data_IF_743952909856
#
_entry.id   IF_743952909856
#
_cell.length_a   1.000
_cell.length_b   1.000
_cell.length_c   1.000
_cell.angle_alpha   90.00
_cell.angle_beta   90.00
_cell.angle_gamma   90.00
#
_symmetry.space_group_name_H-M   'P 1'
#
loop_
_entity.id
_entity.type
_entity.pdbx_description
1 polymer ?
#
# COMPACT_ATOMS: atom_id res chain seq x y z
N UNK A 1 -8.86 -14.40 -7.04
CA UNK A 1 -10.74 -14.36 -7.12
C UNK A 1 -11.02 -13.51 -5.67
N UNK A 2 -11.57 -12.72 -5.88
CA UNK A 2 -12.40 -12.34 -4.71
C UNK A 2 -12.99 -12.65 -3.70
N UNK A 3 -12.38 -13.61 -2.07
CA UNK A 3 -13.39 -14.03 -1.30
C UNK A 3 -14.75 -13.69 -1.08
N UNK A 4 -15.79 -14.56 -1.36
CA UNK A 4 -17.02 -13.99 -0.93
C UNK A 4 -17.46 -14.29 0.84
N UNK A 5 -18.71 -13.82 1.58
CA UNK A 5 -19.13 -14.59 2.75
C UNK A 5 -19.42 -15.85 2.81
N UNK A 6 -19.39 -16.61 2.26
CA UNK A 6 -19.46 -17.91 2.14
C UNK A 6 -18.04 -18.33 2.35
N UNK A 7 -17.13 -17.95 1.62
CA UNK A 7 -15.26 -18.52 1.39
C UNK A 7 -15.15 -18.26 2.61
N UNK A 8 -15.62 -16.96 3.53
CA UNK A 8 -15.29 -16.40 4.94
C UNK A 8 -15.80 -17.52 5.92
N UNK A 9 -17.32 -17.63 5.79
CA UNK A 9 -17.41 -18.97 6.61
C UNK A 9 -17.25 -20.48 6.62
N UNK A 10 -16.79 -21.10 5.72
CA UNK A 10 -16.45 -22.10 5.20
C UNK A 10 -14.97 -22.35 5.93
N UNK A 11 -14.04 -20.96 6.02
CA UNK A 11 -13.02 -21.15 6.62
C UNK A 11 -12.68 -20.73 8.35
N UNK A 12 -13.91 -20.59 8.53
CA UNK A 12 -13.96 -19.84 10.34
C UNK A 12 -14.64 -21.35 11.03
N UNK A 13 -14.06 -21.39 12.40
CA UNK A 13 -14.30 -22.59 12.99
C UNK A 13 -15.78 -22.16 13.48
N UNK A 14 -16.32 -23.21 13.53
CA UNK A 14 -17.94 -22.78 14.53
C UNK A 14 -17.29 -22.87 16.30
N UNK A 15 -16.67 -21.91 16.24
CA UNK A 15 -16.45 -21.40 17.68
C UNK A 15 -17.97 -20.29 18.55
N UNK A 16 -17.07 -20.31 19.92
CA UNK A 16 -17.86 -19.05 20.48
C UNK A 16 -17.84 -17.97 19.67
N UNK A 17 -16.83 -17.32 19.48
CA UNK A 17 -16.82 -16.04 18.89
C UNK A 17 -17.59 -16.04 17.70
N UNK A 18 -17.53 -17.12 16.66
CA UNK A 18 -19.04 -16.77 15.52
C UNK A 18 -20.43 -17.05 16.13
N UNK A 19 -20.50 -17.88 16.90
CA UNK A 19 -21.85 -18.28 17.67
C UNK A 19 -22.04 -16.53 17.84
N UNK A 20 -21.47 -16.18 18.88
CA UNK A 20 -21.53 -15.06 19.75
C UNK A 20 -22.05 -13.22 18.46
N UNK A 21 -21.03 -13.72 17.80
CA UNK A 21 -21.25 -12.94 16.28
C UNK A 21 -22.89 -12.99 15.57
N UNK A 22 -23.08 -13.97 15.58
CA UNK A 22 -24.51 -14.34 15.02
C UNK A 22 -25.67 -13.95 15.53
N UNK A 23 -25.05 -14.22 17.10
CA UNK A 23 -26.45 -14.00 18.11
C UNK A 23 -26.66 -12.19 18.09
N UNK A 24 -25.75 -11.12 18.05
CA UNK A 24 -25.19 -10.17 18.57
C UNK A 24 -26.40 -9.03 17.29
N UNK A 25 -26.22 -10.15 15.98
CA UNK A 25 -26.78 -9.49 15.16
C UNK A 25 -27.88 -10.50 14.87
N UNK A 26 -28.80 -10.59 16.06
CA UNK A 26 -30.30 -11.56 15.63
C UNK A 26 -30.42 -12.57 14.95
N UNK A 27 -29.30 -13.06 14.12
CA UNK A 27 -29.42 -14.64 13.31
C UNK A 27 -29.80 -15.56 14.10
N UNK A 28 -31.25 -16.25 14.26
CA UNK A 28 -31.75 -17.46 14.91
C UNK A 28 -30.76 -18.13 14.48
N UNK A 29 -29.53 -19.00 14.79
CA UNK A 29 -28.67 -19.77 14.29
C UNK A 29 -28.97 -21.14 15.39
N UNK A 30 -29.13 -22.30 14.80
CA UNK A 30 -30.13 -23.63 15.96
C UNK A 30 -28.54 -23.78 17.08
N UNK A 31 -28.26 -24.03 17.55
CA UNK A 31 -27.53 -24.12 18.83
C UNK A 31 -25.90 -25.22 18.40
N UNK A 32 -24.86 -24.45 18.65
CA UNK A 32 -24.06 -25.25 17.61
C UNK A 32 -23.74 -26.87 17.85
N UNK A 33 -23.85 -27.13 15.97
CA UNK A 33 -24.00 -28.21 16.05
C UNK A 33 -22.68 -29.04 16.44
N UNK A 34 -23.35 -30.23 16.83
CA UNK A 34 -21.60 -30.94 16.66
C UNK A 34 -20.82 -31.12 15.85
N UNK A 35 -19.58 -31.25 15.90
CA UNK A 35 -19.00 -31.28 14.36
C UNK A 35 -19.04 -32.39 13.46
N UNK A 36 -20.21 -32.41 12.45
CA UNK A 36 -20.21 -33.10 11.69
C UNK A 36 -19.00 -33.38 11.05
N UNK A 37 -18.26 -35.29 10.86
CA UNK A 37 -17.03 -35.32 10.59
C UNK A 37 -16.72 -34.90 9.46
N UNK A 38 -17.83 -34.95 8.21
CA UNK A 38 -17.57 -35.09 7.04
C UNK A 38 -18.48 -33.93 6.33
N UNK A 39 -18.79 -32.89 7.06
CA UNK A 39 -19.56 -31.91 6.79
C UNK A 39 -18.77 -30.67 6.49
N UNK A 40 -19.19 -29.91 4.91
CA UNK A 40 -18.34 -28.59 5.31
C UNK A 40 -18.88 -27.72 6.84
N UNK A 41 -17.54 -27.31 7.11
CA UNK A 41 -17.99 -26.04 8.63
C UNK A 41 -19.22 -24.86 8.23
N UNK A 42 -19.99 -25.31 9.26
CA UNK A 42 -20.70 -23.75 8.73
C UNK A 42 -21.85 -23.62 7.77
N UNK A 43 -22.16 -24.50 7.26
CA UNK A 43 -23.38 -24.81 6.51
C UNK A 43 -24.74 -24.39 6.57
N UNK A 44 -25.40 -24.57 7.77
CA UNK A 44 -26.47 -24.22 8.42
C UNK A 44 -26.43 -22.55 8.35
N UNK A 45 -25.21 -22.50 8.94
CA UNK A 45 -24.88 -20.82 8.95
C UNK A 45 -25.40 -19.74 7.76
N UNK A 46 -24.68 -20.24 6.72
CA UNK A 46 -25.12 -20.13 5.12
C UNK A 46 -26.08 -20.13 4.85
N UNK A 47 -27.08 -21.28 5.03
CA UNK A 47 -28.18 -21.36 4.44
C UNK A 47 -29.18 -20.21 5.40
N UNK A 48 -29.22 -20.05 6.32
CA UNK A 48 -30.00 -19.54 7.34
C UNK A 48 -29.45 -17.68 6.81
N UNK A 49 -28.39 -17.73 6.57
CA UNK A 49 -27.93 -16.06 6.44
C UNK A 49 -29.02 -15.86 4.46
N UNK A 50 -28.95 -16.74 3.76
CA UNK A 50 -29.29 -16.83 2.78
C UNK A 50 -30.68 -16.76 2.64
N UNK A 51 -31.43 -17.24 3.56
CA UNK A 51 -32.62 -17.21 3.96
C UNK A 51 -33.37 -16.17 4.50
N UNK A 52 -32.26 -15.18 5.08
CA UNK A 52 -32.88 -14.30 5.77
C UNK A 52 -33.40 -13.50 5.02
N UNK A 53 -34.97 -12.78 5.74
CA UNK A 53 -35.81 -11.72 4.84
C UNK A 53 -35.25 -10.48 5.34
N UNK A 54 -34.69 -10.37 6.45
CA UNK A 54 -34.00 -8.81 6.12
C UNK A 54 -32.98 -8.35 5.69
N UNK A 55 -32.92 -8.13 4.54
CA UNK A 55 -32.14 -7.70 3.55
C UNK A 55 -31.24 -6.99 4.30
N UNK A 56 -31.41 -5.46 5.11
CA UNK A 56 -30.70 -4.92 5.49
C UNK A 56 -29.47 -5.14 6.47
N UNK A 57 -30.22 -5.92 7.53
CA UNK A 57 -29.60 -7.19 8.77
C UNK A 57 -28.90 -7.83 8.16
N UNK A 58 -29.17 -8.69 6.72
CA UNK A 58 -28.19 -9.58 6.10
C UNK A 58 -26.68 -8.73 5.32
N UNK A 59 -27.18 -7.72 4.94
CA UNK A 59 -26.02 -6.91 4.62
C UNK A 59 -25.05 -6.39 5.28
N UNK A 60 -25.63 -5.77 6.52
CA UNK A 60 -24.41 -5.39 7.40
C UNK A 60 -23.67 -6.88 7.33
N UNK A 61 -24.46 -7.91 8.36
CA UNK A 61 -23.58 -9.10 8.69
C UNK A 61 -22.57 -9.60 8.09
N UNK A 62 -22.90 -9.61 6.56
CA UNK A 62 -21.83 -9.56 5.45
C UNK A 62 -21.01 -8.79 5.58
N UNK A 63 -21.30 -7.55 5.02
CA UNK A 63 -20.18 -6.73 5.55
C UNK A 63 -19.08 -7.20 6.43
N UNK A 64 -19.47 -7.94 7.45
CA UNK A 64 -18.99 -7.01 9.00
C UNK A 64 -17.71 -8.93 8.94
N UNK A 65 -18.30 -9.44 8.30
CA UNK A 65 -17.60 -11.04 8.00
C UNK A 65 -16.20 -10.63 7.24
N UNK A 66 -17.27 -10.13 5.85
CA UNK A 66 -16.36 -9.21 4.96
C UNK A 66 -15.24 -8.16 5.19
N UNK A 67 -14.91 -7.90 6.35
CA UNK A 67 -13.98 -7.27 7.39
C UNK A 67 -12.64 -7.63 7.87
N UNK A 68 -13.18 -9.26 8.24
CA UNK A 68 -11.55 -10.08 8.36
C UNK A 68 -11.15 -10.27 6.94
N UNK A 69 -11.52 -10.25 6.33
CA UNK A 69 -10.92 -10.38 4.65
C UNK A 69 -9.43 -9.74 4.96
N UNK A 70 -9.23 -8.47 5.44
CA UNK A 70 -8.44 -7.30 5.10
C UNK A 70 -7.20 -7.81 5.64
N UNK A 71 -7.27 -8.67 6.70
CA UNK A 71 -6.03 -9.00 7.43
C UNK A 71 -5.85 -10.50 7.43
N UNK A 72 -6.54 -10.86 6.44
CA UNK A 72 -6.99 -12.68 6.58
C UNK A 72 -5.68 -12.69 6.03
N UNK A 73 -4.31 -12.87 5.83
CA UNK A 73 -2.98 -13.57 5.01
C UNK A 73 -2.42 -13.08 5.83
N UNK A 74 -1.01 -13.70 5.72
CA UNK A 74 0.33 -13.45 6.46
C UNK A 74 0.81 -12.13 7.36
N UNK A 75 0.93 -11.07 5.85
CA UNK A 75 1.28 -9.49 6.22
C UNK A 75 -0.07 -9.04 7.29
N UNK A 76 -1.25 -9.36 7.49
CA UNK A 76 -2.22 -9.15 8.42
C UNK A 76 -2.09 -9.53 9.40
N UNK A 77 -1.49 -11.17 9.49
CA UNK A 77 -1.26 -12.07 10.87
C UNK A 77 0.28 -11.36 11.82
N UNK A 78 0.88 -10.81 10.59
CA UNK A 78 1.57 -9.90 11.23
C UNK A 78 1.58 -8.87 11.99
N UNK A 79 0.98 -7.65 11.61
CA UNK A 79 0.55 -6.33 11.99
C UNK A 79 -0.83 -7.07 13.20
N UNK A 80 -1.69 -7.85 13.03
CA UNK A 80 -2.00 -8.07 14.39
C UNK A 80 -1.17 -8.28 15.14
N UNK A 81 -0.41 -9.46 15.70
CA UNK A 81 0.57 -9.59 16.77
C UNK A 81 1.22 -8.35 17.13
N UNK A 82 1.75 -7.56 16.01
CA UNK A 82 2.61 -6.44 16.03
C UNK A 82 1.71 -5.38 16.93
N UNK A 83 0.30 -5.12 16.29
CA UNK A 83 -0.88 -4.42 17.59
C UNK A 83 -1.38 -4.72 18.76
N UNK A 84 -1.22 -5.85 19.02
CA UNK A 84 -1.37 -6.58 20.61
C UNK A 84 -0.68 -6.92 21.59
N UNK A 85 1.01 -6.28 20.97
CA UNK A 85 2.04 -6.63 21.71
C UNK A 85 2.02 -6.30 23.03
N UNK A 86 1.28 -5.18 23.31
CA UNK A 86 1.26 -4.97 24.70
C UNK A 86 0.06 -5.19 25.60
N UNK A 87 -0.61 -6.41 24.85
CA UNK A 87 -1.50 -7.24 25.68
C UNK A 87 -1.48 -8.96 25.61
N UNK A 88 -0.97 -9.42 26.64
CA UNK A 88 -0.72 -10.79 26.46
C UNK A 88 -2.07 -11.59 26.46
N UNK A 89 -3.47 -11.39 27.02
CA UNK A 89 -4.24 -12.24 27.01
C UNK A 89 -4.59 -12.29 25.26
N UNK A 90 -4.37 -10.80 24.67
CA UNK A 90 -4.82 -11.38 23.32
C UNK A 90 -4.02 -11.51 22.36
N UNK A 91 -2.47 -11.42 22.51
CA UNK A 91 -1.91 -12.34 21.99
C UNK A 91 -1.80 -14.09 21.90
N UNK A 92 -2.16 -14.11 23.51
CA UNK A 92 -2.52 -15.73 23.61
C UNK A 92 -4.31 -16.15 22.82
N UNK A 93 -5.17 -15.13 22.68
CA UNK A 93 -6.14 -15.30 21.65
C UNK A 93 -5.90 -15.75 20.77
N UNK A 94 -4.88 -14.83 20.03
CA UNK A 94 -4.50 -15.10 18.73
C UNK A 94 -3.79 -15.83 18.30
N UNK A 95 -2.93 -16.82 19.34
CA UNK A 95 -2.05 -17.88 19.16
C UNK A 95 -2.86 -19.21 19.17
N UNK A 96 -4.37 -19.21 19.48
CA UNK A 96 -5.12 -20.16 19.82
C UNK A 96 -5.88 -20.40 18.20
N UNK A 97 -6.08 -19.01 17.07
CA UNK A 97 -6.50 -19.10 16.44
C UNK A 97 -5.96 -19.69 15.37
N UNK A 98 -6.73 -20.68 14.43
CA UNK A 98 -6.44 -22.01 13.53
C UNK A 98 -5.67 -21.30 12.06
N UNK A 99 -5.94 -20.01 12.05
CA UNK A 99 -5.45 -19.29 10.50
C UNK A 99 -5.83 -18.41 10.80
N UNK A 100 -5.10 -17.15 9.86
CA UNK A 100 -4.37 -15.60 9.81
C UNK A 100 -6.28 -14.95 9.29
N UNK A 101 -6.88 -15.64 8.74
CA UNK A 101 -8.52 -15.38 8.66
C UNK A 101 -9.16 -15.32 10.14
N UNK A 102 -8.93 -16.18 10.44
CA UNK A 102 -9.51 -16.91 11.76
C UNK A 102 -9.07 -15.81 12.95
N UNK A 103 -7.94 -15.52 13.06
CA UNK A 103 -7.70 -14.26 13.87
C UNK A 103 -7.86 -13.32 13.76
N UNK A 104 -7.98 -12.72 12.27
CA UNK A 104 -9.32 -11.50 11.77
C UNK A 104 -10.13 -11.36 11.92
N UNK A 105 -11.06 -12.23 12.19
CA UNK A 105 -12.60 -12.59 12.16
C UNK A 105 -12.20 -12.30 13.80
N UNK A 106 -11.63 -13.27 14.64
CA UNK A 106 -11.62 -13.15 15.79
C UNK A 106 -11.23 -11.73 16.81
N UNK A 107 -10.11 -10.90 15.61
CA UNK A 107 -9.97 -9.87 16.77
C UNK A 107 -11.05 -8.63 16.23
N UNK A 108 -11.49 -8.95 14.96
CA UNK A 108 -12.73 -7.76 14.48
C UNK A 108 -13.67 -7.77 15.80
N UNK A 109 -14.25 -9.16 15.96
CA UNK A 109 -15.35 -9.04 16.94
C UNK A 109 -15.05 -9.20 18.57
N UNK A 110 -13.51 -8.89 18.88
CA UNK A 110 -13.51 -9.12 20.39
C UNK A 110 -12.86 -7.89 20.33
N UNK A 111 -12.07 -7.37 19.97
CA UNK A 111 -11.09 -5.83 20.22
C UNK A 111 -10.94 -5.58 18.60
N UNK A 112 -12.11 -4.69 18.57
CA UNK A 112 -12.54 -3.80 17.83
C UNK A 112 -11.46 -2.63 17.24
N UNK A 113 -11.29 -2.08 18.30
CA UNK A 113 -9.96 -1.28 18.27
C UNK A 113 -8.35 -1.62 17.92
N UNK A 114 -8.36 -2.99 18.10
CA UNK A 114 -6.59 -3.84 17.93
C UNK A 114 -7.11 -3.99 16.35
N UNK A 115 -7.65 -4.34 16.43
CA UNK A 115 -8.00 -4.46 14.55
C UNK A 115 -8.46 -3.47 13.81
N UNK A 116 -8.64 -2.39 14.17
CA UNK A 116 -8.66 -1.06 13.40
C UNK A 116 -6.76 -0.47 13.73
N UNK A 117 -6.01 -1.26 14.54
CA UNK A 117 -4.68 -0.92 14.33
C UNK A 117 -4.36 -1.65 13.65
N UNK A 118 -4.25 -2.81 14.08
CA UNK A 118 -3.70 -3.63 12.91
C UNK A 118 -3.78 -3.38 11.51
N UNK A 119 -5.20 -2.67 11.22
CA UNK A 119 -5.07 -2.33 9.35
C UNK A 119 -4.22 -1.50 9.29
N UNK A 120 -3.95 -0.17 10.09
CA UNK A 120 -2.90 1.01 9.79
C UNK A 120 -1.64 -0.04 9.57
N UNK A 121 -1.14 -0.48 10.53
CA UNK A 121 0.38 -2.04 10.31
C UNK A 121 0.33 -1.98 9.03
N UNK A 122 -0.95 -3.07 8.85
CA UNK A 122 -0.78 -3.51 7.29
C UNK A 122 -1.42 -2.69 6.47
N UNK A 123 -1.71 -1.68 6.41
CA UNK A 123 -1.51 -0.53 5.26
C UNK A 123 0.13 -0.24 5.28
N UNK A 124 0.82 0.06 6.17
CA UNK A 124 2.27 0.51 5.99
C UNK A 124 3.26 -0.40 5.16
N UNK A 125 2.76 -1.81 5.90
CA UNK A 125 3.00 -2.91 5.70
C UNK A 125 3.52 -3.21 3.90
N UNK A 126 2.32 -2.75 2.87
CA UNK A 126 1.81 -2.97 1.71
C UNK A 126 2.73 -1.74 1.08
N UNK A 127 2.41 -0.49 1.93
CA UNK A 127 2.62 0.71 1.09
C UNK A 127 3.93 1.00 1.26
N UNK A 128 4.88 0.87 1.90
CA UNK A 128 5.91 1.25 2.60
C UNK A 128 7.04 1.38 1.37
N UNK A 129 7.20 1.03 0.52
CA UNK A 129 7.73 1.06 -1.09
C UNK A 129 7.53 2.36 -1.44
N UNK A 130 6.46 3.04 -1.22
CA UNK A 130 5.78 4.28 -2.18
C UNK A 130 6.05 5.44 -0.83
N UNK A 131 6.53 5.24 0.04
CA UNK A 131 6.90 6.63 0.88
C UNK A 131 7.85 7.39 1.04
N UNK A 132 7.67 8.61 1.13
CA UNK A 132 8.63 9.76 0.93
C UNK A 132 9.64 9.79 2.08
N UNK A 133 10.87 10.30 1.84
CA UNK A 133 11.70 10.23 3.18
C UNK A 133 12.14 11.42 3.81
N UNK A 134 12.30 12.13 4.82
CA UNK A 134 12.63 13.48 5.13
C UNK A 134 13.66 13.18 6.56
N UNK A 135 14.65 14.11 6.40
CA UNK A 135 15.41 13.64 7.76
C UNK A 135 15.49 15.27 8.46
N UNK A 136 14.90 15.20 9.53
CA UNK A 136 14.36 15.77 10.59
C UNK A 136 15.86 16.90 11.23
N UNK A 137 16.91 16.24 10.97
CA UNK A 137 18.06 16.71 11.91
C UNK A 137 17.71 16.62 12.95
N UNK A 138 17.19 15.52 13.74
CA UNK A 138 16.86 15.69 15.36
C UNK A 138 16.17 14.41 15.98
N UNK A 139 17.02 13.72 16.53
CA UNK A 139 16.64 12.13 17.65
C UNK A 139 16.37 12.32 18.58
N UNK A 140 14.85 12.86 19.05
CA UNK A 140 14.37 12.76 19.77
C UNK A 140 13.37 11.83 20.20
N UNK A 141 12.63 10.98 21.40
CA UNK A 141 11.98 9.96 21.70
C UNK A 141 10.47 10.74 21.59
N UNK A 142 9.61 10.77 20.71
CA UNK A 142 8.50 11.02 20.79
C UNK A 142 7.77 11.13 21.99
N UNK A 143 6.79 12.18 22.19
CA UNK A 143 6.35 12.64 23.56
C UNK A 143 4.51 11.78 23.20
N UNK A 144 4.80 10.91 24.00
CA UNK A 144 3.44 10.16 23.96
C UNK A 144 2.33 10.09 24.93
N UNK A 145 2.24 11.82 24.73
CA UNK A 145 0.95 11.94 25.17
C UNK A 145 0.30 12.91 25.09
N UNK A 146 -1.48 12.44 25.45
CA UNK A 146 -2.54 13.30 25.03
C UNK A 146 -2.72 14.48 24.43
N UNK A 147 -2.11 15.68 24.95
CA UNK A 147 -1.40 17.34 24.45
C UNK A 147 -0.59 17.11 23.32
N UNK A 148 0.54 16.08 23.11
CA UNK A 148 1.03 16.26 21.83
C UNK A 148 0.44 15.79 21.02
N UNK A 149 -0.14 14.53 20.98
CA UNK A 149 -1.12 14.37 19.89
C UNK A 149 -2.40 14.94 19.93
N UNK A 150 -3.08 16.00 20.76
CA UNK A 150 -3.87 16.46 20.33
C UNK A 150 -3.04 18.13 19.43
N UNK A 151 -1.97 18.59 19.55
CA UNK A 151 -1.60 19.56 18.98
C UNK A 151 -1.05 19.06 17.77
N UNK A 152 -0.79 18.28 17.30
CA UNK A 152 -0.65 17.44 16.10
C UNK A 152 -1.83 17.43 15.74
N UNK A 153 -2.93 16.96 15.74
CA UNK A 153 -4.47 17.01 15.24
C UNK A 153 -4.68 18.30 14.80
N UNK A 154 -4.53 19.41 16.32
CA UNK A 154 -4.91 20.90 15.51
C UNK A 154 -4.16 21.29 14.63
N UNK A 155 -2.75 20.95 14.11
CA UNK A 155 -2.02 21.75 13.37
C UNK A 155 -2.42 21.38 11.86
N UNK A 156 -2.85 19.69 12.13
CA UNK A 156 -2.93 19.10 10.53
C UNK A 156 -4.58 19.38 10.33
N UNK A 157 -5.67 19.86 11.34
CA UNK A 157 -7.37 20.60 11.26
C UNK A 157 -6.97 21.53 10.43
N UNK A 158 -6.16 22.66 11.15
CA UNK A 158 -5.78 23.52 10.65
C UNK A 158 -5.04 24.15 9.26
N UNK A 159 -4.13 23.15 8.79
CA UNK A 159 -3.68 22.95 7.54
C UNK A 159 -5.01 22.47 6.67
N UNK A 160 -5.82 21.56 7.00
CA UNK A 160 -6.85 21.36 6.01
C UNK A 160 -8.31 22.29 5.55
N UNK A 161 -8.53 22.60 6.63
CA UNK A 161 -9.21 23.94 6.44
C UNK A 161 -9.21 25.11 5.59
N UNK A 162 -7.83 25.64 6.02
CA UNK A 162 -7.43 26.46 5.24
C UNK A 162 -7.12 26.11 3.53
N UNK A 163 -6.46 24.74 3.33
CA UNK A 163 -6.17 24.60 2.10
C UNK A 163 -7.24 24.39 1.29
N UNK A 164 -8.36 23.60 2.07
CA UNK A 164 -9.66 22.70 1.38
C UNK A 164 -10.94 22.70 1.74
N UNK A 165 -11.13 23.61 3.11
CA UNK A 165 -12.42 23.69 2.99
C UNK A 165 -12.31 22.67 3.91
N UNK A 166 -12.19 21.46 4.55
CA UNK A 166 -12.44 20.61 5.25
C UNK A 166 -11.55 20.22 6.81
N UNK A 167 -11.67 19.08 7.31
CA UNK A 167 -10.39 18.61 8.35
C UNK A 167 -11.37 18.83 10.01
N UNK A 168 -12.03 19.25 9.98
CA UNK A 168 -13.38 19.52 11.24
C UNK A 168 -13.08 18.21 11.99
N UNK A 169 -12.83 17.12 11.81
CA UNK A 169 -12.54 15.61 12.53
C UNK A 169 -11.03 15.43 12.08
N UNK A 170 -10.21 15.15 13.14
CA UNK A 170 -8.56 15.12 12.75
C UNK A 170 -8.75 13.83 14.34
N UNK A 171 -8.07 12.40 13.99
CA UNK A 171 -7.57 11.17 14.70
C UNK A 171 -6.33 10.95 14.42
N UNK A 172 -5.24 10.59 15.40
CA UNK A 172 -4.39 10.33 15.76
C UNK A 172 -4.06 9.40 16.38
N UNK A 173 -3.29 8.05 15.95
CA UNK A 173 -2.28 7.26 17.34
C UNK A 173 -1.20 7.11 16.39
N UNK A 174 -0.37 6.97 17.84
CA UNK A 174 1.29 7.08 17.97
C UNK A 174 1.48 5.59 18.62
N UNK A 175 2.10 4.67 17.79
CA UNK A 175 2.34 3.22 17.94
C UNK A 175 4.18 3.02 17.69
N UNK A 176 4.50 2.54 18.79
CA UNK A 176 5.72 2.06 18.88
C UNK A 176 5.93 0.83 18.33
N UNK A 177 6.22 -0.12 16.87
CA UNK A 177 6.47 -0.98 16.28
C UNK A 177 7.32 -1.97 16.67
N UNK A 178 8.23 -1.40 17.23
CA UNK A 178 9.83 -1.92 17.30
C UNK A 178 10.65 -0.98 18.18
N UNK A 179 11.40 -1.15 19.11
CA UNK A 179 12.53 -0.28 19.99
C UNK A 179 13.05 0.75 19.31
N UNK A 180 12.66 1.63 19.17
CA UNK A 180 12.84 3.31 18.36
C UNK A 180 12.23 3.61 17.27
N UNK A 181 11.29 2.57 16.89
CA UNK A 181 10.79 2.93 15.41
C UNK A 181 9.05 3.23 15.94
N UNK A 182 8.43 4.02 15.60
CA UNK A 182 7.35 4.36 15.47
C UNK A 182 6.35 4.52 14.59
N UNK A 183 5.08 4.43 14.68
CA UNK A 183 3.91 4.55 13.52
C UNK A 183 2.98 5.49 13.64
N UNK A 184 3.15 6.84 13.33
CA UNK A 184 2.28 7.74 13.41
C UNK A 184 1.02 7.09 12.03
N UNK A 185 -0.32 7.08 12.60
CA UNK A 185 -0.84 7.29 11.57
C UNK A 185 -2.60 8.56 11.56
N UNK A 186 -2.49 9.19 11.17
CA UNK A 186 -3.43 10.15 10.87
C UNK A 186 -4.80 9.64 10.30
N UNK A 187 -6.18 10.47 10.28
CA UNK A 187 -7.29 10.31 9.60
C UNK A 187 -7.63 11.57 9.86
N UNK A 188 -7.71 12.47 8.89
CA UNK A 188 -8.74 13.70 8.81
C UNK A 188 -9.72 13.14 7.97
N UNK A 189 -11.26 13.79 8.77
CA UNK A 189 -12.25 14.12 7.99
C UNK A 189 -12.33 14.95 6.49
N UNK A 190 -12.33 14.12 5.57
CA UNK A 190 -12.83 15.14 4.14
C UNK A 190 -14.24 15.31 4.03
N UNK A 191 -14.61 16.64 3.05
CA UNK A 191 -15.78 17.10 2.87
C UNK A 191 -16.99 16.16 2.58
N UNK A 192 -18.26 16.27 3.14
CA UNK A 192 -19.34 15.76 2.92
C UNK A 192 -19.25 15.15 1.07
N UNK A 193 -20.02 13.86 0.92
CA UNK A 193 -20.38 13.57 -0.43
C UNK A 193 -21.44 13.24 -0.41
N UNK A 194 -22.14 12.80 -1.27
CA UNK A 194 -23.42 12.15 -1.75
C UNK A 194 -23.08 10.75 -2.32
N UNK A 195 -23.09 9.53 -1.60
CA UNK A 195 -22.30 8.31 -2.24
C UNK A 195 -24.16 7.51 -2.24
N UNK A 196 -23.96 7.07 -3.82
CA UNK A 196 -24.95 6.10 -4.67
C UNK A 196 -24.55 4.71 -3.63
N UNK A 197 -25.65 4.23 -3.03
CA UNK A 197 -25.29 2.83 -2.09
C UNK A 197 -26.77 2.40 -1.84
N UNK A 198 -26.94 0.54 -2.40
CA UNK A 198 -28.03 0.24 -1.91
C UNK A 198 -28.20 -0.31 -0.31
N UNK A 199 -29.53 0.18 -0.28
CA UNK A 199 -30.07 -0.71 1.31
C UNK A 199 -31.18 -1.70 0.62
N UNK A 200 -30.24 -2.66 1.24
CA UNK A 200 -31.75 -4.02 0.64
C UNK A 200 -31.51 -3.76 -0.81
N UNK A 201 -32.38 -3.67 -1.18
CA UNK A 201 -33.04 -3.69 -2.57
C UNK A 201 -32.88 -1.85 -3.30
N UNK A 202 -33.00 -1.03 -2.01
CA UNK A 202 -33.10 0.15 -2.41
C UNK A 202 -31.93 1.20 -2.96
N UNK A 203 -32.22 1.47 -4.07
CA UNK A 203 -30.90 2.62 -4.33
C UNK A 203 -30.84 3.92 -3.60
N UNK A 204 -30.40 4.31 -2.26
CA UNK A 204 -30.62 5.40 -1.79
C UNK A 204 -28.96 6.33 -1.91
N UNK A 205 -29.00 8.02 -1.68
CA UNK A 205 -27.66 8.66 -1.58
C UNK A 205 -27.81 8.64 -0.33
N UNK A 206 -26.44 8.46 0.24
CA UNK A 206 -26.48 8.73 1.78
C UNK A 206 -25.07 9.91 2.07
N UNK A 207 -24.75 10.77 2.73
CA UNK A 207 -24.17 11.88 2.93
C UNK A 207 -22.99 10.82 3.75
N UNK A 208 -21.75 11.25 3.31
CA UNK A 208 -20.93 10.14 3.90
C UNK A 208 -19.40 11.31 3.94
N UNK A 209 -18.80 10.76 5.11
CA UNK A 209 -17.52 11.72 4.83
C UNK A 209 -15.88 11.00 4.76
N UNK A 210 -15.48 11.28 3.48
CA UNK A 210 -14.38 10.58 3.23
C UNK A 210 -13.28 10.07 4.63
N UNK A 211 -12.12 9.66 4.28
CA UNK A 211 -11.12 9.74 5.28
C UNK A 211 -9.70 9.89 4.06
N UNK A 212 -9.38 10.95 4.88
CA UNK A 212 -7.84 11.27 4.17
C UNK A 212 -7.44 10.79 5.06
N UNK A 213 -6.22 9.63 4.72
CA UNK A 213 -5.33 8.72 5.23
C UNK A 213 -4.11 8.97 5.14
N UNK A 214 -3.36 9.00 6.78
CA UNK A 214 -1.75 9.94 6.41
C UNK A 214 -1.46 9.22 7.15
N UNK A 215 -0.13 8.49 6.86
CA UNK A 215 1.25 7.61 8.09
C UNK A 215 2.56 7.78 7.83
N UNK A 216 3.13 8.10 9.06
CA UNK A 216 4.29 8.29 8.94
C UNK A 216 5.53 7.53 10.36
N UNK A 217 6.14 6.84 9.53
CA UNK A 217 7.09 6.34 10.01
C UNK A 217 8.18 7.05 10.67
N UNK A 218 8.77 6.64 11.94
CA UNK A 218 9.75 7.47 12.42
C UNK A 218 10.67 6.64 13.32
N UNK A 219 12.12 6.59 12.65
CA UNK A 219 13.10 5.86 13.38
C UNK A 219 13.94 6.73 14.09
N UNK A 220 14.02 6.28 15.41
CA UNK A 220 14.76 7.68 16.53
C UNK A 220 16.42 7.31 16.17
N UNK A 221 16.87 6.73 16.43
CA UNK A 221 18.30 6.47 15.98
C UNK A 221 19.01 7.05 14.69
N UNK A 222 17.89 7.47 13.45
CA UNK A 222 18.52 8.17 12.45
C UNK A 222 17.96 9.51 12.47
N UNK A 223 16.62 10.18 13.18
CA UNK A 223 16.28 11.27 12.95
C UNK A 223 15.11 11.21 11.38
N UNK A 224 15.07 10.14 10.59
CA UNK A 224 14.35 10.12 9.52
C UNK A 224 13.24 9.63 9.31
N UNK A 225 12.30 10.47 8.68
CA UNK A 225 10.66 9.88 8.92
C UNK A 225 10.73 9.70 7.33
N UNK A 226 9.58 8.58 7.55
CA UNK A 226 9.09 7.99 6.15
C UNK A 226 7.69 8.16 5.92
N UNK A 227 6.97 8.86 4.96
CA UNK A 227 5.89 9.50 4.88
C UNK A 227 4.97 8.77 3.80
N UNK A 228 3.41 8.36 3.88
CA UNK A 228 2.75 7.91 3.18
C UNK A 228 1.43 8.68 3.20
N UNK A 229 1.53 9.64 2.48
CA UNK A 229 0.20 10.67 1.95
C UNK A 229 0.19 11.13 0.68
N UNK A 230 -1.51 11.19 0.22
CA UNK A 230 -1.47 11.59 -0.86
C UNK A 230 -1.95 13.21 -0.91
N UNK A 231 -0.94 13.55 -1.52
CA UNK A 231 -0.52 15.37 -1.69
C UNK A 231 0.61 15.31 -2.55
N UNK A 232 0.76 16.68 -2.25
CA UNK A 232 2.17 17.12 -3.35
C UNK A 232 3.31 17.66 -1.50
N UNK A 233 3.97 18.13 -2.17
CA UNK A 233 5.15 18.39 -1.22
C UNK A 233 4.71 19.11 0.25
N UNK A 234 3.56 19.94 -0.23
CA UNK A 234 2.95 20.80 1.12
C UNK A 234 2.64 19.88 1.66
N UNK A 235 1.79 18.95 2.02
CA UNK A 235 1.22 17.88 2.55
C UNK A 235 2.17 17.32 3.13
N UNK A 236 3.07 16.84 2.34
CA UNK A 236 4.38 16.19 3.22
C UNK A 236 5.12 17.01 3.93
N UNK A 237 5.49 18.35 3.83
CA UNK A 237 5.98 18.97 4.83
C UNK A 237 5.31 19.43 6.22
N UNK A 238 4.10 19.94 5.79
CA UNK A 238 3.15 19.90 6.93
C UNK A 238 2.99 18.66 8.26
N UNK A 239 2.64 17.48 7.29
CA UNK A 239 2.75 16.42 8.40
C UNK A 239 4.18 16.14 9.18
N UNK A 240 5.42 16.21 8.33
CA UNK A 240 6.43 16.00 8.80
C UNK A 240 6.57 17.27 9.82
N UNK A 241 6.54 18.78 9.51
CA UNK A 241 6.76 19.85 10.74
C UNK A 241 5.70 19.57 12.33
N UNK A 242 4.26 19.15 11.54
CA UNK A 242 3.31 18.79 12.67
C UNK A 242 4.17 18.01 13.89
N UNK A 243 4.45 16.89 13.11
CA UNK A 243 5.19 15.54 13.93
C UNK A 243 6.06 15.88 14.41
N UNK A 244 7.25 16.36 13.98
CA UNK A 244 8.66 17.47 15.05
C UNK A 244 8.16 18.38 15.84
N UNK A 245 7.54 19.40 15.67
CA UNK A 245 6.73 20.45 16.69
C UNK A 245 5.98 19.89 17.82
N UNK A 246 4.76 18.88 17.54
CA UNK A 246 4.35 18.77 18.70
C UNK A 246 4.40 17.26 19.12
N UNK A 247 5.07 16.23 18.36
CA UNK A 247 5.29 14.77 19.02
C UNK A 247 6.89 14.78 19.42
N UNK A 248 7.88 15.27 18.39
CA UNK A 248 9.31 15.61 18.91
C UNK A 248 9.56 16.77 20.66
N UNK A 249 8.16 17.83 19.88
CA UNK A 249 8.61 18.97 21.07
C UNK A 249 9.62 20.05 20.45
N UNK A 250 9.84 19.89 19.30
CA UNK A 250 11.03 20.69 18.52
C UNK A 250 10.19 21.56 16.66
N UNK A 251 10.95 22.40 16.84
CA UNK A 251 10.48 23.13 15.17
C UNK A 251 11.74 22.48 14.54
N UNK A 252 11.59 21.48 13.40
CA UNK A 252 12.39 21.76 12.74
C UNK A 252 12.38 21.55 11.27
N UNK A 253 13.31 21.61 10.75
CA UNK A 253 13.54 22.14 8.99
C UNK A 253 13.92 20.98 8.10
N UNK A 254 12.59 20.22 7.67
CA UNK A 254 12.98 18.51 7.54
C UNK A 254 13.41 18.73 5.97
N UNK A 255 14.78 18.10 5.37
CA UNK A 255 15.04 17.78 4.30
C UNK A 255 15.07 16.53 3.81
N UNK A 256 14.07 16.72 2.14
CA UNK A 256 13.77 15.61 1.64
C UNK A 256 15.21 14.71 1.23
N UNK A 257 14.89 13.40 2.02
CA UNK A 257 16.01 12.61 1.37
C UNK A 257 15.66 11.41 -0.51
N UNK A 258 16.20 12.39 -1.16
CA UNK A 258 15.88 11.63 -2.55
C UNK A 258 16.63 10.25 -2.45
N UNK A 259 16.00 9.62 -3.21
CA UNK A 259 16.51 8.26 -3.72
C UNK A 259 17.77 8.57 -4.18
N UNK A 260 18.48 7.53 -3.85
CA UNK A 260 19.87 7.33 -4.80
C UNK A 260 19.55 7.24 -6.32
N UNK A 261 20.42 8.08 -7.03
CA UNK A 261 19.91 8.12 -8.41
C UNK A 261 20.99 6.76 -8.69
N UNK A 262 20.41 5.88 -9.25
CA UNK A 262 21.15 4.26 -9.85
C UNK A 262 21.93 4.96 -11.17
N UNK A 263 23.20 4.75 -11.24
CA UNK A 263 23.77 4.89 -12.92
C UNK A 263 23.41 3.54 -13.27
N UNK A 264 22.76 3.89 -14.48
CA UNK A 264 22.30 2.89 -15.29
C UNK A 264 23.19 2.26 -16.57
N UNK A 265 24.21 3.08 -16.51
CA UNK A 265 25.20 3.27 -17.68
C UNK A 265 25.45 1.72 -17.91
N UNK A 266 25.74 0.99 -16.69
CA UNK A 266 26.03 -0.42 -17.21
C UNK A 266 24.84 -1.16 -18.22
N UNK A 267 23.74 -0.98 -17.99
CA UNK A 267 22.93 -1.35 -19.20
C UNK A 267 23.20 -0.65 -20.33
N UNK A 268 23.19 0.01 -21.05
CA UNK A 268 23.90 0.58 -21.74
C UNK A 268 24.74 -0.10 -22.33
N UNK A 269 25.54 -1.17 -22.64
CA UNK A 269 26.29 -2.78 -22.96
C UNK A 269 25.06 -3.61 -23.03
N UNK A 270 23.54 -3.46 -22.77
CA UNK A 270 22.71 -4.83 -22.46
C UNK A 270 22.63 -5.74 -21.63
N UNK A 271 21.48 -5.55 -21.49
CA UNK A 271 21.59 -7.18 -20.01
C UNK A 271 21.81 -8.33 -20.19
N UNK A 272 22.91 -9.09 -19.75
CA UNK A 272 22.66 -10.54 -19.99
C UNK A 272 22.00 -11.17 -18.81
N UNK A 273 20.51 -11.34 -19.61
CA UNK A 273 19.63 -12.26 -18.87
C UNK A 273 20.60 -13.60 -19.29
N UNK A 274 20.57 -14.19 -17.62
CA UNK A 274 21.33 -15.36 -17.63
C UNK A 274 20.22 -16.82 -18.47
N UNK A 275 20.86 -17.42 -19.22
CA UNK A 275 19.80 -18.50 -20.36
C UNK A 275 19.23 -19.04 -19.49
N UNK A 276 19.58 -19.88 -18.77
CA UNK A 276 18.97 -21.21 -17.83
C UNK A 276 19.70 -20.69 -16.02
N UNK A 277 18.62 -20.65 -15.32
CA UNK A 277 18.69 -21.07 -13.83
C UNK A 277 18.44 -22.72 -13.87
N UNK A 278 19.57 -23.12 -13.08
CA UNK A 278 19.20 -24.49 -12.62
C UNK A 278 18.19 -24.84 -11.51
N UNK A 279 17.14 -23.64 -11.31
CA UNK A 279 16.17 -24.19 -10.61
C UNK A 279 14.68 -23.67 -11.61
N UNK A 280 14.85 -24.18 -13.07
CA UNK A 280 13.76 -24.32 -13.47
C UNK A 280 12.91 -23.24 -14.02
N UNK A 281 13.46 -21.80 -14.13
CA UNK A 281 13.01 -20.26 -14.84
C UNK A 281 13.45 -20.90 -15.82
N UNK A 282 12.97 -20.42 -16.88
CA UNK A 282 12.96 -20.59 -18.65
C UNK A 282 13.10 -18.70 -19.14
N UNK A 283 12.65 -17.97 -18.75
CA UNK A 283 12.21 -16.37 -18.88
C UNK A 283 12.39 -15.69 -17.97
N UNK A 284 13.20 -14.47 -18.37
CA UNK A 284 12.91 -12.89 -17.47
C UNK A 284 12.44 -11.92 -18.31
N UNK A 285 11.22 -11.44 -17.91
CA UNK A 285 10.69 -9.90 -18.88
C UNK A 285 10.62 -9.14 -17.70
N UNK A 286 10.91 -7.54 -18.37
CA UNK A 286 10.86 -6.71 -18.06
C UNK A 286 9.79 -5.92 -18.40
N UNK A 287 8.43 -5.88 -17.13
CA UNK A 287 7.14 -5.59 -17.52
C UNK A 287 6.75 -4.01 -17.50
N UNK A 288 7.66 -3.35 -16.51
CA UNK A 288 7.51 -1.61 -16.42
C UNK A 288 8.74 -1.21 -16.43
N UNK A 289 9.15 0.12 -16.54
CA UNK A 289 10.09 0.92 -16.82
C UNK A 289 9.71 2.64 -16.24
N UNK A 290 10.24 3.04 -15.45
CA UNK A 290 10.23 4.38 -15.35
C UNK A 290 11.74 5.16 -15.43
N UNK A 291 11.59 6.18 -15.90
CA UNK A 291 12.79 7.13 -16.15
C UNK A 291 12.03 8.44 -15.58
N UNK A 292 12.94 8.86 -14.80
CA UNK A 292 12.95 10.65 -14.66
C UNK A 292 14.30 11.17 -14.86
N UNK A 293 13.74 12.48 -15.37
CA UNK A 293 14.92 13.52 -15.63
C UNK A 293 15.55 13.82 -14.68
N UNK A 294 16.38 14.51 -15.02
CA UNK A 294 17.45 14.95 -13.56
C UNK A 294 17.02 16.01 -12.31
N UNK A 295 16.01 17.06 -13.28
CA UNK A 295 15.16 17.68 -11.98
C UNK A 295 13.91 17.85 -11.63
N UNK A 296 13.93 16.12 -11.97
CA UNK A 296 12.46 15.45 -11.63
C UNK A 296 11.18 16.18 -12.07
N UNK A 297 11.37 16.79 -13.23
CA UNK A 297 9.92 17.64 -13.64
C UNK A 297 9.01 17.11 -14.56
N UNK A 298 10.19 15.68 -15.70
CA UNK A 298 9.94 14.78 -16.40
C UNK A 298 9.62 13.65 -15.85
N UNK A 299 9.04 13.26 -15.64
CA UNK A 299 8.72 11.57 -15.61
C UNK A 299 8.09 10.66 -17.33
N UNK A 300 8.99 9.74 -17.65
CA UNK A 300 8.22 8.39 -18.25
C UNK A 300 8.20 7.42 -18.00
N UNK A 301 6.38 6.99 -17.84
CA UNK A 301 6.11 5.53 -17.69
C UNK A 301 6.03 4.81 -18.54
N UNK A 302 6.90 3.80 -19.10
CA UNK A 302 6.56 2.02 -19.88
C UNK A 302 6.28 1.23 -19.45
N UNK A 303 4.66 0.63 -19.50
CA UNK A 303 4.10 -0.48 -19.02
C UNK A 303 3.82 -1.70 -20.27
N UNK A 304 4.36 -2.44 -19.99
CA UNK A 304 3.88 -3.34 -21.34
C UNK A 304 2.46 -3.80 -20.59
N UNK A 305 1.47 -3.69 -21.59
CA UNK A 305 -0.25 -4.16 -21.66
C UNK A 305 0.02 -5.82 -21.28
N UNK A 306 -1.19 -6.17 -20.48
CA UNK A 306 -1.47 -7.71 -20.72
C UNK A 306 -1.90 -8.20 -22.01
N UNK A 307 -2.05 -7.60 -22.72
CA UNK A 307 -2.08 -7.87 -24.20
C UNK A 307 -0.87 -8.35 -25.09
N UNK A 308 0.31 -7.90 -24.57
CA UNK A 308 1.62 -8.34 -24.93
C UNK A 308 1.99 -9.43 -24.66
N UNK A 309 1.30 -10.20 -23.92
CA UNK A 309 1.93 -11.71 -23.37
C UNK A 309 3.18 -11.60 -22.70
N UNK A 310 4.17 -12.02 -23.16
CA UNK A 310 5.70 -12.45 -23.46
C UNK A 310 6.19 -11.07 -24.02
N UNK A 311 6.08 -10.26 -23.76
CA UNK A 311 6.98 -9.16 -24.80
C UNK A 311 7.34 -8.61 -23.58
N UNK A 312 8.85 -8.47 -23.79
CA UNK A 312 9.25 -7.25 -22.55
C UNK A 312 8.83 -5.71 -22.86
N UNK A 313 9.19 -4.51 -21.76
CA UNK A 313 8.67 -2.96 -22.40
C UNK A 313 10.31 -2.23 -23.01
N UNK A 314 11.15 -3.08 -22.95
CA UNK A 314 12.11 -2.95 -23.83
C UNK A 314 12.02 -3.20 -25.25
N UNK A 315 11.10 -4.83 -25.34
CA UNK A 315 11.15 -4.91 -27.22
C UNK A 315 10.00 -4.03 -28.01
N UNK A 316 8.67 -3.74 -26.82
CA UNK A 316 7.75 -2.34 -26.99
C UNK A 316 8.21 -0.84 -27.54
N UNK A 317 9.45 -0.75 -26.90
CA UNK A 317 9.86 0.60 -27.31
C UNK A 317 11.00 0.50 -28.13
N UNK A 318 11.33 -0.36 -28.60
CA UNK A 318 12.02 -0.60 -29.93
C UNK A 318 10.84 -0.40 -31.50
N UNK A 319 10.07 -1.52 -30.92
CA UNK A 319 9.09 -1.27 -32.21
C UNK A 319 8.22 -0.65 -32.45
N UNK A 320 7.65 -0.06 -31.23
CA UNK A 320 6.95 1.67 -31.15
C UNK A 320 7.10 2.84 -31.42
N UNK A 321 8.26 3.28 -30.75
CA UNK A 321 8.70 4.13 -31.18
C UNK A 321 10.50 4.26 -31.77
N UNK A 322 10.11 4.42 -32.99
CA UNK A 322 10.82 4.47 -33.93
C UNK A 322 12.07 5.39 -33.49
N UNK A 323 13.51 5.07 -33.66
CA UNK A 323 14.63 5.74 -33.32
C UNK A 323 14.64 7.28 -34.56
N UNK A 324 14.91 8.25 -34.22
CA UNK A 324 14.63 9.52 -34.99
C UNK A 324 15.27 9.10 -36.33
N UNK A 325 14.72 9.34 -36.97
CA UNK A 325 14.59 9.76 -38.95
C UNK A 325 16.12 10.52 -38.84
N UNK A 326 16.85 10.38 -39.36
CA UNK A 326 18.16 11.65 -39.33
C UNK A 326 17.20 12.20 -40.70
N UNK A 327 17.33 14.10 -40.34
CA UNK A 327 16.56 14.76 -41.43
C UNK A 327 17.25 14.48 -42.49
N UNK A 328 16.64 14.36 -43.99
CA UNK A 328 17.02 15.07 -45.01
C UNK A 328 18.81 14.96 -45.64
N UNK A 329 18.53 14.11 -46.88
CA UNK A 329 19.16 14.56 -48.06
C UNK A 329 18.28 14.64 -49.10
N UNK A 330 19.10 15.75 -49.43
CA UNK A 330 18.19 16.08 -51.01
C UNK A 330 19.29 15.99 -52.24
N UNK A 331 18.97 15.52 -52.87
CA UNK A 331 19.80 15.35 -53.94
C UNK A 331 20.17 16.26 -55.11
N UNK A 332 21.03 16.56 -55.01
CA UNK A 332 22.14 16.73 -56.24
C UNK A 332 23.09 17.70 -56.25
N UNK A 333 24.56 17.61 -56.20
CA UNK A 333 25.88 17.77 -57.41
C UNK A 333 27.47 17.01 -57.03
N UNK A 334 27.56 17.05 -58.08
CA UNK A 334 28.84 16.03 -58.59
C UNK A 334 29.60 16.57 -57.84
N UNK A 335 31.47 15.99 -58.00
CA UNK A 335 32.11 15.99 -57.04
C UNK A 335 33.23 16.84 -57.19
N UNK A 336 34.06 17.52 -56.44
CA UNK A 336 35.60 17.91 -56.39
C UNK A 336 36.34 18.30 -55.55
N UNK A 337 37.16 17.84 -55.44
CA UNK A 337 38.84 18.15 -54.54
C UNK A 337 38.94 17.69 -52.46
N UNK A 338 39.60 16.95 -52.65
CA UNK A 338 41.00 16.96 -51.59
C UNK A 338 40.26 18.01 -50.31
N UNK A 339 40.35 17.47 -49.30
CA UNK A 339 41.59 17.80 -48.54
C UNK A 339 41.63 17.64 -47.13
N UNK A 340 42.24 16.78 -46.67
CA UNK A 340 42.45 16.96 -45.01
C UNK A 340 41.30 18.05 -44.28
N UNK A 341 41.36 17.05 -43.12
CA UNK A 341 41.66 17.48 -41.83
C UNK A 341 40.67 16.44 -40.60
N UNK A 342 41.27 15.90 -39.61
CA UNK A 342 40.93 15.43 -38.40
C UNK A 342 39.93 15.89 -37.57
N UNK A 343 39.15 15.78 -36.81
CA UNK A 343 39.00 16.41 -35.43
C UNK A 343 38.38 15.83 -34.28
N UNK A 344 39.25 15.77 -33.03
CA UNK A 344 39.49 15.49 -31.95
C UNK A 344 38.13 15.12 -30.91
N UNK A 345 37.84 14.20 -29.82
CA UNK A 345 36.55 13.70 -29.40
C UNK A 345 36.02 14.87 -28.18
N UNK A 346 34.75 15.14 -28.57
CA UNK A 346 33.81 16.03 -27.42
C UNK A 346 33.29 14.95 -26.31
N UNK A 347 34.14 14.90 -25.46
CA UNK A 347 32.87 14.60 -23.96
C UNK A 347 32.22 15.19 -23.78
N UNK A 348 30.77 15.14 -23.74
CA UNK A 348 29.50 14.96 -22.84
C UNK A 348 28.11 14.97 -23.42
N UNK A 349 27.47 14.06 -22.74
CA UNK A 349 26.29 13.32 -22.79
C UNK A 349 25.94 13.31 -21.68
N UNK A 350 24.67 14.26 -20.99
CA UNK A 350 24.07 13.53 -19.75
C UNK A 350 23.17 12.10 -19.25
N UNK A 351 23.50 11.88 -18.32
CA UNK A 351 23.05 10.46 -18.11
C UNK A 351 21.70 10.92 -17.61
N UNK A 352 21.11 10.21 -18.06
CA UNK A 352 18.89 9.80 -17.22
C UNK A 352 19.09 9.18 -16.12
N UNK A 353 18.01 9.38 -15.29
CA UNK A 353 17.73 8.58 -13.80
C UNK A 353 16.39 7.50 -13.87
N UNK A 354 16.75 6.55 -13.56
CA UNK A 354 15.81 5.17 -13.17
C UNK A 354 15.07 5.33 -11.75
N UNK A 355 14.09 4.78 -11.49
CA UNK A 355 13.65 4.31 -10.57
C UNK A 355 12.36 2.85 -10.43
N UNK A 356 12.47 2.38 -10.26
CA UNK A 356 11.68 0.83 -10.42
C UNK A 356 10.47 0.97 -9.08
N UNK A 357 8.97 0.75 -9.42
CA UNK A 357 8.38 0.62 -8.42
C UNK A 357 6.95 -0.75 -9.02
N UNK A 358 6.84 -2.01 -8.31
CA UNK A 358 5.54 -2.36 -7.84
C UNK A 358 5.28 -3.65 -8.15
N UNK A 359 4.89 -4.64 -7.50
CA UNK A 359 4.76 -6.18 -8.10
C UNK A 359 3.37 -6.03 -8.20
N UNK A 360 2.79 -7.56 -8.64
CA UNK A 360 1.66 -8.11 -9.02
C UNK A 360 1.77 -9.49 -9.43
N UNK A 361 1.30 -10.76 -8.63
CA UNK A 361 1.28 -11.88 -8.98
C UNK A 361 -0.29 -12.42 -9.56
N UNK A 362 -0.50 -13.05 -10.72
CA UNK A 362 -1.27 -13.76 -10.32
C UNK A 362 -0.89 -15.08 -11.49
N UNK A 363 -1.80 -16.22 -10.66
CA UNK A 363 -1.27 -17.51 -11.11
C UNK A 363 -1.88 -18.24 -11.92
N UNK A 364 -1.13 -18.52 -13.37
CA UNK A 364 -1.08 -19.44 -14.24
C UNK A 364 0.03 -19.23 -15.30
N UNK A 365 1.03 -19.13 -15.11
CA UNK A 365 2.22 -19.81 -15.98
C UNK A 365 3.90 -19.13 -15.29
N UNK A 366 4.38 -20.16 -15.20
CA UNK A 366 5.76 -20.01 -14.55
C UNK A 366 6.37 -18.85 -14.97
N UNK A 367 6.16 -17.61 -14.67
CA UNK A 367 7.02 -16.62 -14.78
C UNK A 367 7.88 -16.34 -13.74
N UNK A 368 9.18 -16.25 -13.85
CA UNK A 368 9.79 -15.19 -13.13
C UNK A 368 10.11 -13.56 -13.19
N UNK A 369 9.50 -12.96 -12.30
CA UNK A 369 10.18 -11.74 -12.61
C UNK A 369 11.04 -11.44 -11.58
N UNK A 370 12.05 -11.08 -13.17
CA UNK A 370 13.17 -10.77 -12.47
C UNK A 370 13.38 -9.29 -11.93
N UNK A 371 13.28 -8.77 -10.60
CA UNK A 371 13.75 -7.29 -9.81
C UNK A 371 15.43 -7.50 -9.45
N UNK A 372 16.29 -7.06 -10.37
CA UNK A 372 16.95 -6.77 -9.66
C UNK A 372 17.33 -5.80 -9.15
N UNK A 373 17.50 -6.43 -7.31
CA UNK A 373 17.94 -5.12 -6.49
C UNK A 373 19.74 -5.66 -6.74
N UNK A 374 20.55 -3.78 -6.93
CA UNK A 374 21.96 -3.50 -6.69
C UNK A 374 21.70 -2.75 -5.73
N UNK A 375 22.27 -3.32 -4.51
CA UNK A 375 22.59 -2.70 -3.52
C UNK A 375 23.49 -1.16 -3.74
#
# INVERSE_FOLDING_TARGET
MKKTYVDVLLALPPDETLHQFLASHGLAVPPAPEPQPDGPPNRDVIEAIKAWGDTAARDRLTAELMASVALGDAAGGQAMFEAALADPAVLTGLAMCQSDLHRSFWLYVRHRALFERASDLDFWAHHSAQAQQFDLGVRYRPIETDAALAGLRQAISAYYQRERQCGEGCVAYLVTRSPGIHLLTVHVKDLAMLRLEFEGVVLKQRVGNPNIHMVLEYAEATGVVRTLVRGGHKVQQMLVQAFAEHVLGVQATPERIKAPALDLSALRMGFDVPEVFEDGFSLVQLKSLALLSPDGELKIECTAMQASRHRSVHELLREQLPAQRSAGSHPNRRPSSCSSLAPSPCHDAPCMQASVVGCSAARRSNVAVVSVACA
#
